data_IF_848147228495
#
_entry.id   IF_848147228495
#
_cell.length_a   1.000
_cell.length_b   1.000
_cell.length_c   1.000
_cell.angle_alpha   90.00
_cell.angle_beta   90.00
_cell.angle_gamma   90.00
#
_symmetry.space_group_name_H-M   'P 1'
#
loop_
_entity.id
_entity.type
_entity.pdbx_description
1 polymer ?
#
# COMPACT_ATOMS: atom_id res chain seq x y z
N UNK A 1 -3.57 20.69 41.40
CA UNK A 1 -3.49 19.31 41.12
C UNK A 1 -2.81 18.79 40.26
N UNK A 2 -1.89 17.79 40.14
CA UNK A 2 -1.07 17.17 39.39
C UNK A 2 -1.62 16.49 37.91
N UNK A 3 -1.38 16.85 36.93
CA UNK A 3 -1.85 16.69 35.78
C UNK A 3 -2.00 15.29 35.03
N UNK A 4 -3.21 14.92 34.64
CA UNK A 4 -3.61 13.77 34.50
C UNK A 4 -3.50 12.85 32.96
N UNK A 5 -2.39 11.71 33.22
CA UNK A 5 -1.82 10.96 31.78
C UNK A 5 -3.44 10.43 30.91
N UNK A 6 -3.74 10.96 30.12
CA UNK A 6 -4.69 10.27 29.24
C UNK A 6 -4.28 9.48 28.37
N UNK A 7 -2.67 9.32 28.04
CA UNK A 7 -2.46 8.24 27.59
C UNK A 7 -3.43 6.89 27.32
N UNK A 8 -3.42 6.51 25.85
CA UNK A 8 -3.49 5.08 25.51
C UNK A 8 -2.80 3.53 26.71
N UNK A 9 -3.43 3.02 28.02
CA UNK A 9 -2.56 1.75 28.06
C UNK A 9 -2.04 1.32 27.26
N UNK A 10 -2.49 0.75 26.09
CA UNK A 10 -2.29 0.02 24.83
C UNK A 10 -1.35 0.56 23.89
N UNK A 11 -1.19 1.96 23.99
CA UNK A 11 -0.36 2.57 22.87
C UNK A 11 0.44 3.48 23.78
N UNK A 12 0.83 3.34 24.83
CA UNK A 12 1.93 4.44 25.21
C UNK A 12 3.23 3.23 25.43
N UNK A 13 4.17 4.23 25.95
CA UNK A 13 5.36 3.48 26.45
C UNK A 13 5.60 3.96 27.72
N UNK A 14 5.59 5.31 27.78
CA UNK A 14 5.55 6.51 28.26
C UNK A 14 4.85 7.61 28.80
N UNK A 15 4.52 7.89 30.03
CA UNK A 15 3.71 9.28 30.10
C UNK A 15 4.53 10.10 31.07
N UNK A 16 5.23 11.53 30.38
CA UNK A 16 5.86 12.26 30.49
C UNK A 16 5.05 13.37 31.36
N UNK A 17 5.25 14.13 32.76
CA UNK A 17 4.22 15.05 33.58
C UNK A 17 5.52 16.03 33.79
N UNK A 18 5.25 17.78 33.42
CA UNK A 18 6.28 18.01 33.51
C UNK A 18 5.45 19.61 34.40
N UNK A 19 5.91 20.70 35.15
CA UNK A 19 4.66 21.58 35.71
C UNK A 19 4.15 22.12 34.47
N UNK A 20 2.51 21.56 34.03
CA UNK A 20 1.55 22.50 33.60
C UNK A 20 1.24 21.22 31.66
N UNK A 21 2.32 20.37 31.69
CA UNK A 21 2.41 19.85 30.29
C UNK A 21 2.37 18.16 30.78
N UNK A 22 1.67 17.50 29.89
CA UNK A 22 1.57 15.81 29.74
C UNK A 22 2.44 15.53 28.66
N UNK A 23 3.05 14.37 28.12
CA UNK A 23 3.00 13.92 26.49
C UNK A 23 2.98 12.53 27.24
N UNK A 24 2.47 12.15 25.87
CA UNK A 24 2.23 10.39 25.61
C UNK A 24 3.88 10.15 24.89
N UNK A 25 4.40 9.13 25.14
CA UNK A 25 5.56 8.62 24.37
C UNK A 25 4.88 6.91 23.39
N UNK A 26 4.51 6.86 22.20
CA UNK A 26 3.67 6.26 21.92
C UNK A 26 4.29 4.43 21.38
N UNK A 27 3.82 3.72 21.71
CA UNK A 27 4.35 2.37 21.27
C UNK A 27 4.16 2.82 19.66
N UNK A 28 5.39 1.75 18.92
CA UNK A 28 5.22 1.20 17.30
C UNK A 28 3.95 1.23 17.20
N UNK A 29 3.68 1.92 15.73
CA UNK A 29 2.31 1.84 15.45
C UNK A 29 0.84 2.58 15.92
N UNK A 30 1.04 3.23 17.28
CA UNK A 30 0.19 4.30 17.90
C UNK A 30 0.51 5.23 17.50
N UNK A 31 -0.44 6.48 17.09
CA UNK A 31 -0.33 7.79 17.06
C UNK A 31 -1.20 8.50 17.87
N UNK A 32 -1.43 9.74 17.68
CA UNK A 32 -2.60 11.02 17.90
C UNK A 32 -1.61 11.56 20.03
N UNK A 33 -2.34 12.25 20.54
CA UNK A 33 -1.78 12.91 20.99
C UNK A 33 -1.69 12.00 22.63
N UNK A 34 -2.29 11.09 22.91
CA UNK A 34 -2.89 10.74 23.44
C UNK A 34 -2.53 9.06 23.22
N UNK A 35 -1.84 8.76 22.03
CA UNK A 35 -1.61 7.59 21.23
C UNK A 35 -2.92 6.44 21.61
N UNK A 36 -3.94 7.06 21.07
CA UNK A 36 -5.01 6.56 21.12
C UNK A 36 -5.51 6.26 19.33
N UNK A 37 -4.82 6.53 18.48
CA UNK A 37 -5.01 6.37 17.00
C UNK A 37 -3.81 5.58 16.78
N UNK A 38 -4.52 4.50 15.71
CA UNK A 38 -2.81 3.89 14.73
C UNK A 38 -2.64 4.97 13.87
N UNK A 39 -0.93 4.87 13.79
CA UNK A 39 -0.27 5.37 12.91
C UNK A 39 -0.39 4.92 11.47
N UNK A 40 -0.22 5.93 10.24
CA UNK A 40 -0.16 5.08 9.24
C UNK A 40 0.26 4.02 9.21
N UNK A 41 -0.20 3.57 8.23
CA UNK A 41 -0.12 2.06 7.55
C UNK A 41 -0.46 1.02 8.75
N UNK A 42 -0.96 1.20 10.09
CA UNK A 42 -1.58 -0.04 11.08
C UNK A 42 -3.08 0.65 11.02
N UNK A 43 -3.54 -0.21 11.23
CA UNK A 43 -5.61 -0.35 11.49
C UNK A 43 -5.62 -0.89 12.99
N UNK A 44 -7.29 -0.26 13.60
CA UNK A 44 -7.14 -1.04 14.66
C UNK A 44 -8.00 -2.33 14.47
N UNK A 45 -7.53 -3.48 15.00
CA UNK A 45 -7.79 -4.65 15.36
C UNK A 45 -8.66 -4.70 16.94
N UNK A 46 -9.70 -4.76 17.01
CA UNK A 46 -10.23 -4.36 18.60
C UNK A 46 -9.46 -2.87 18.95
N UNK A 47 -9.03 -3.58 20.51
CA UNK A 47 -8.52 -2.49 20.80
C UNK A 47 -7.15 -1.84 20.73
N UNK A 48 -6.20 -2.72 19.89
CA UNK A 48 -4.91 -2.66 19.44
C UNK A 48 -4.62 -2.12 17.70
N UNK A 49 -3.58 -1.64 17.79
CA UNK A 49 -3.32 -1.01 16.68
C UNK A 49 -2.55 -2.34 16.13
N UNK A 50 -2.52 -2.96 14.88
CA UNK A 50 -1.60 -3.63 14.22
C UNK A 50 -1.10 -3.31 12.59
N UNK A 51 0.04 -3.98 12.00
CA UNK A 51 0.48 -3.41 11.09
C UNK A 51 -0.64 -4.06 9.57
N UNK A 52 -1.31 -2.70 8.86
CA UNK A 52 -1.57 -3.06 7.82
C UNK A 52 -1.15 -4.26 6.60
N UNK A 53 -2.67 -5.61 6.11
CA UNK A 53 -1.47 -6.37 5.38
C UNK A 53 -1.32 -6.11 4.02
N UNK A 54 -0.87 -5.06 3.82
CA UNK A 54 -0.68 -4.11 2.61
C UNK A 54 0.66 -3.81 2.20
N UNK A 55 1.21 -4.22 1.26
CA UNK A 55 2.92 -4.55 1.11
C UNK A 55 2.70 -2.92 0.21
N UNK A 56 4.08 -2.38 0.75
CA UNK A 56 4.22 -1.25 -0.64
C UNK A 56 4.53 -1.44 -1.97
N UNK A 57 4.77 -3.03 -2.51
CA UNK A 57 5.34 -3.58 -3.31
C UNK A 57 4.06 -3.54 -4.75
N UNK A 58 2.74 -3.62 -3.90
CA UNK A 58 1.34 -3.90 -4.82
C UNK A 58 0.31 -2.99 -4.44
N UNK A 59 0.21 -2.10 -4.06
CA UNK A 59 -0.69 -1.01 -2.22
C UNK A 59 0.25 0.39 -2.25
N UNK A 60 -0.07 0.82 -1.91
CA UNK A 60 0.13 2.43 -1.11
C UNK A 60 0.19 1.61 0.32
N UNK A 61 0.50 0.73 0.84
CA UNK A 61 0.47 0.22 2.16
C UNK A 61 -0.40 0.73 3.15
N UNK A 62 -1.10 1.63 2.99
CA UNK A 62 -2.45 1.68 3.71
C UNK A 62 -3.56 1.17 3.86
N UNK A 63 -4.45 0.92 4.40
CA UNK A 63 -5.33 0.22 4.85
C UNK A 63 -6.37 0.71 4.94
N UNK A 64 -8.07 0.12 5.40
CA UNK A 64 -9.15 0.54 5.40
C UNK A 64 -10.13 -0.79 6.13
N UNK A 65 -10.97 -0.37 7.23
CA UNK A 65 -11.90 -1.45 7.60
C UNK A 65 -12.80 -1.31 6.54
N UNK A 66 -13.38 -1.71 5.96
CA UNK A 66 -14.51 -2.22 4.87
C UNK A 66 -15.83 -3.02 6.27
N UNK A 67 -17.14 -2.43 5.87
CA UNK A 67 -18.22 -2.41 6.51
C UNK A 67 -18.54 -3.87 6.53
N UNK A 68 -17.90 -4.62 6.11
CA UNK A 68 -17.98 -5.76 6.29
C UNK A 68 -17.40 -6.53 7.26
N UNK A 69 -16.73 -5.37 8.14
CA UNK A 69 -15.42 -6.39 8.56
C UNK A 69 -14.33 -6.40 8.44
N UNK A 70 -14.06 -6.82 7.40
CA UNK A 70 -12.55 -7.24 6.73
C UNK A 70 -11.49 -5.96 6.33
N UNK A 71 -10.61 -6.05 6.11
CA UNK A 71 -9.23 -5.37 6.10
C UNK A 71 -8.88 -4.69 4.30
N UNK A 72 -9.45 -4.12 4.12
CA UNK A 72 -8.86 -3.84 2.19
C UNK A 72 -7.70 -2.68 2.31
N UNK A 73 -6.67 -2.81 1.34
CA UNK A 73 -5.77 -1.87 1.01
C UNK A 73 -6.44 -0.50 0.14
N UNK A 74 -5.83 0.38 0.49
CA UNK A 74 -6.76 1.76 0.43
C UNK A 74 -6.72 1.52 -1.50
N UNK A 75 -4.93 1.79 -2.11
CA UNK A 75 -4.85 1.89 -3.47
C UNK A 75 -4.28 0.30 -4.02
N UNK A 76 -4.53 -0.06 -4.74
CA UNK A 76 -3.35 -1.14 -5.78
C UNK A 76 -2.91 -0.33 -6.49
N UNK A 77 -1.67 -0.60 -6.34
CA UNK A 77 -0.67 -0.31 -7.34
C UNK A 77 -1.20 -1.03 -8.91
N UNK A 78 -0.43 -0.63 -10.29
CA UNK A 78 -0.96 -0.97 -11.60
C UNK A 78 -0.42 -2.13 -11.34
N UNK A 79 -1.62 -3.31 -12.78
CA UNK A 79 -1.41 -4.76 -12.87
C UNK A 79 -2.12 -5.69 -11.38
N UNK A 80 -2.24 -4.65 -10.04
CA UNK A 80 -2.89 -5.26 -9.23
C UNK A 80 -3.93 -5.34 -8.85
N UNK A 81 -4.79 -6.28 -8.10
CA UNK A 81 -6.30 -6.00 -7.63
C UNK A 81 -6.69 -6.96 -6.39
N UNK A 82 -7.54 -6.85 -6.43
CA UNK A 82 -8.73 -8.02 -5.18
C UNK A 82 -8.01 -6.83 -3.77
N UNK A 83 -9.12 -7.29 -2.84
CA UNK A 83 -9.04 -6.50 -0.96
C UNK A 83 -7.55 -5.95 -0.72
N UNK A 84 -6.51 -7.08 -0.77
CA UNK A 84 -5.14 -7.03 -0.67
C UNK A 84 -3.97 -6.44 -1.61
N UNK A 85 -4.89 -6.62 -2.78
CA UNK A 85 -3.73 -6.08 -3.57
C UNK A 85 -2.97 -7.46 -4.11
N UNK A 86 -3.10 -8.39 -3.49
CA UNK A 86 -2.29 -9.80 -4.07
C UNK A 86 -2.60 -10.35 -5.38
N UNK A 87 -3.48 -10.26 -5.47
CA UNK A 87 -3.92 -10.79 -7.48
C UNK A 87 -3.97 -10.30 -8.58
N UNK A 88 -3.23 -10.31 -9.61
CA UNK A 88 -3.24 -10.02 -11.02
C UNK A 88 -4.59 -9.38 -11.52
N UNK A 89 -4.40 -8.09 -12.11
CA UNK A 89 -5.39 -7.90 -13.46
C UNK A 89 -5.23 -8.79 -14.36
N UNK A 90 -6.07 -8.83 -15.25
CA UNK A 90 -5.83 -9.44 -16.73
C UNK A 90 -4.68 -8.88 -17.34
N UNK A 91 -3.52 -9.66 -17.98
CA UNK A 91 -2.32 -9.21 -18.38
C UNK A 91 -1.13 -9.33 -17.95
N UNK A 92 -1.35 -9.47 -16.20
CA UNK A 92 -0.44 -10.10 -15.76
C UNK A 92 -0.26 -10.81 -14.81
N UNK A 93 0.82 -11.29 -14.51
CA UNK A 93 1.10 -12.30 -13.86
C UNK A 93 2.28 -12.16 -12.53
N UNK A 94 1.81 -13.11 -11.88
CA UNK A 94 2.93 -13.14 -10.25
C UNK A 94 3.85 -13.55 -10.57
N UNK A 95 4.83 -13.15 -9.94
CA UNK A 95 6.47 -13.30 -10.58
C UNK A 95 7.19 -12.94 -9.09
N UNK A 96 7.05 -13.92 -8.14
CA UNK A 96 7.95 -13.58 -6.80
C UNK A 96 7.30 -12.60 -6.44
N UNK A 97 7.12 -11.16 -5.94
CA UNK A 97 6.48 -10.76 -5.00
C UNK A 97 5.48 -9.56 -5.12
N UNK A 98 5.40 -9.42 -6.86
CA UNK A 98 4.43 -8.53 -7.76
C UNK A 98 4.24 -9.58 -8.77
N UNK A 99 3.12 -8.45 -9.54
CA UNK A 99 2.77 -8.62 -10.69
C UNK A 99 3.48 -7.89 -11.78
N UNK A 100 3.72 -8.55 -12.50
CA UNK A 100 4.43 -8.25 -14.27
C UNK A 100 3.88 -8.42 -15.08
N UNK A 101 3.66 -7.71 -16.00
CA UNK A 101 2.82 -7.67 -17.78
C UNK A 101 3.77 -9.18 -18.11
N UNK A 102 2.29 -9.58 -18.96
CA UNK A 102 2.99 -11.20 -19.59
C UNK A 102 3.50 -10.74 -21.26
N UNK A 103 2.84 -9.24 -21.57
CA UNK A 103 3.58 -8.57 -22.78
C UNK A 103 3.52 -7.26 -22.81
N UNK A 104 4.48 -6.54 -22.64
CA UNK A 104 4.68 -5.00 -22.83
C UNK A 104 3.91 -4.00 -23.35
N UNK A 105 3.77 -4.82 -25.35
CA UNK A 105 3.30 -4.18 -26.46
C UNK A 105 2.00 -4.27 -26.10
N UNK A 106 1.54 -5.37 -25.60
CA UNK A 106 -0.48 -5.51 -25.35
C UNK A 106 -1.12 -4.84 -24.08
N UNK A 107 -0.44 -4.89 -22.96
CA UNK A 107 -0.73 -4.25 -21.97
C UNK A 107 -0.32 -2.33 -22.14
N UNK A 108 -1.85 -1.86 -22.70
CA UNK A 108 -2.21 -0.41 -22.93
C UNK A 108 -1.57 0.17 -21.21
N UNK A 109 -1.56 -0.15 -20.37
CA UNK A 109 -0.84 0.44 -18.90
C UNK A 109 0.89 0.71 -19.28
N UNK A 110 1.57 -0.55 -19.62
CA UNK A 110 2.80 -0.21 -19.89
C UNK A 110 3.11 0.35 -20.83
N UNK A 111 2.37 0.58 -22.13
CA UNK A 111 2.32 1.30 -22.93
C UNK A 111 2.69 2.83 -22.89
N UNK A 112 1.39 3.26 -21.37
CA UNK A 112 1.30 4.40 -20.98
C UNK A 112 2.05 5.20 -19.64
N UNK A 113 2.57 4.26 -18.72
CA UNK A 113 3.13 4.55 -17.86
C UNK A 113 4.11 3.30 -17.66
N UNK A 114 5.60 3.48 -18.72
CA UNK A 114 6.30 2.91 -18.43
C UNK A 114 7.33 2.79 -16.99
N UNK A 115 6.92 3.51 -16.20
CA UNK A 115 8.04 3.54 -15.05
C UNK A 115 6.95 2.98 -13.79
N UNK A 116 5.32 2.46 -14.38
CA UNK A 116 5.22 1.54 -13.15
C UNK A 116 5.41 0.47 -12.94
N UNK A 117 5.34 0.00 -11.50
CA UNK A 117 5.68 -0.87 -10.77
C UNK A 117 5.77 -2.17 -11.86
N UNK A 118 6.33 -3.05 -12.49
CA UNK A 118 6.35 -4.04 -13.23
C UNK A 118 6.41 -3.79 -14.69
N UNK A 119 6.37 -2.48 -15.05
CA UNK A 119 6.93 -1.98 -16.44
C UNK A 119 8.29 -1.40 -16.49
N UNK A 120 9.09 -1.24 -15.39
CA UNK A 120 10.45 -1.15 -15.56
C UNK A 120 11.48 -1.45 -16.36
N UNK A 121 11.55 -2.73 -16.53
CA UNK A 121 12.01 -3.91 -17.40
C UNK A 121 11.10 -4.01 -18.55
N UNK A 122 10.38 -3.37 -18.83
CA UNK A 122 9.80 -3.30 -20.46
C UNK A 122 10.72 -2.47 -21.33
N UNK A 123 11.44 -1.68 -21.01
CA UNK A 123 11.95 -1.21 -21.68
C UNK A 123 13.17 -1.61 -22.85
N UNK A 124 13.16 -2.95 -22.62
CA UNK A 124 14.21 -4.10 -23.49
C UNK A 124 13.66 -4.25 -24.92
N UNK A 125 12.52 -4.16 -25.46
CA UNK A 125 11.79 -4.43 -26.22
C UNK A 125 11.78 -3.05 -27.70
N UNK A 126 11.62 -2.08 -26.96
CA UNK A 126 11.58 -0.44 -28.04
C UNK A 126 12.85 -0.24 -28.57
N UNK A 127 14.05 -1.30 -28.42
CA UNK A 127 15.62 -0.93 -29.26
C UNK A 127 15.32 -1.90 -30.06
N UNK A 128 14.88 -2.68 -29.78
CA UNK A 128 15.62 -4.41 -30.62
C UNK A 128 14.42 -4.53 -31.29
N UNK A 129 13.04 -3.99 -31.74
CA UNK A 129 12.17 -4.17 -32.70
C UNK A 129 12.02 -2.89 -32.60
N UNK A 130 12.07 -2.22 -33.00
CA UNK A 130 11.22 -0.79 -33.79
C UNK A 130 9.52 -1.34 -34.73
N UNK A 131 8.78 -1.06 -33.77
CA UNK A 131 7.83 -1.49 -34.99
C UNK A 131 7.35 -1.35 -36.62
N UNK A 132 7.93 -1.58 -37.30
CA UNK A 132 7.31 -1.68 -38.31
C UNK A 132 6.40 -2.66 -39.03
N UNK A 133 5.06 -2.33 -39.02
CA UNK A 133 4.56 -3.09 -39.56
C UNK A 133 3.56 -4.45 -38.77
N UNK A 134 2.29 -3.54 -38.25
CA UNK A 134 1.29 -4.99 -39.18
C UNK A 134 -0.19 -3.71 -38.81
N UNK A 135 -0.02 -2.99 -40.26
CA UNK A 135 -1.18 -2.42 -40.98
C UNK A 135 -1.58 -4.11 -41.76
N UNK A 136 -2.51 -4.57 -41.45
CA UNK A 136 -2.88 -5.66 -42.08
C UNK A 136 -3.59 -5.16 -43.45
N UNK A 137 -3.23 -5.29 -44.74
CA UNK A 137 -3.78 -5.26 -45.75
C UNK A 137 -4.92 -6.02 -46.04
N UNK A 138 -6.17 -5.73 -46.03
CA UNK A 138 -7.17 -6.68 -46.44
C UNK A 138 -7.98 -6.34 -47.70
N UNK A 139 -7.12 -7.12 -49.15
CA UNK A 139 -8.27 -6.81 -50.29
C UNK A 139 -9.60 -6.93 -50.53
#
# INVERSE_FOLDING_TARGET
GEPVCYCSDMGMVACTRRQGFVECACQPGYAGTWCEECAPGNFRAGKECVVCPCSNVTSTAECKMETSGQVSCVKCLPGHRGSLCTSCTAGYQWTDDRCLPLDCLSSSLCAEQKDAPGCEDCIYLENKYPTTAQRSNSD
#
